data_IF_896349832043
#
_entry.id   IF_896349832043
#
_cell.length_a   1.000
_cell.length_b   1.000
_cell.length_c   1.000
_cell.angle_alpha   90.00
_cell.angle_beta   90.00
_cell.angle_gamma   90.00
#
_symmetry.space_group_name_H-M   'P 1'
#
loop_
_entity.id
_entity.type
_entity.pdbx_description
1 polymer ?
#
# COMPACT_ATOMS: atom_id res chain seq x y z
N UNK A 1 12.26 -20.46 -8.57
CA UNK A 1 11.11 -19.79 -8.76
C UNK A 1 11.56 -18.22 -8.26
N UNK A 2 11.18 -17.41 -9.34
CA UNK A 2 11.23 -16.05 -9.59
C UNK A 2 9.92 -15.45 -8.45
N UNK A 3 10.07 -14.80 -7.33
CA UNK A 3 9.52 -14.37 -6.66
C UNK A 3 8.68 -13.03 -6.90
N UNK A 4 7.46 -13.69 -7.16
CA UNK A 4 6.56 -12.49 -8.19
C UNK A 4 5.80 -11.82 -7.10
N UNK A 5 6.01 -10.82 -7.40
CA UNK A 5 4.96 -9.81 -6.79
C UNK A 5 3.45 -9.46 -7.33
N UNK A 6 2.72 -9.22 -7.02
CA UNK A 6 1.06 -8.58 -7.25
C UNK A 6 0.87 -7.39 -7.15
N UNK A 7 0.65 -6.58 -8.01
CA UNK A 7 0.26 -4.86 -7.90
C UNK A 7 -1.14 -4.76 -8.69
N UNK A 8 -1.85 -4.29 -8.08
CA UNK A 8 -3.03 -3.54 -8.55
C UNK A 8 -3.25 -2.34 -8.08
N UNK A 9 -2.65 -1.51 -9.91
CA UNK A 9 -2.97 0.36 -9.67
C UNK A 9 -4.48 0.58 -10.03
N UNK A 10 -5.23 1.14 -8.62
CA UNK A 10 -6.57 1.42 -8.66
C UNK A 10 -6.43 3.29 -9.47
N UNK A 11 -7.82 3.82 -9.69
CA UNK A 11 -7.27 5.24 -9.37
C UNK A 11 -8.65 5.56 -8.97
N UNK A 12 -9.27 6.24 -7.94
CA UNK A 12 -10.25 6.73 -7.53
C UNK A 12 -10.76 8.10 -7.62
N UNK A 13 -11.68 8.71 -8.13
CA UNK A 13 -11.81 9.59 -8.87
C UNK A 13 -13.36 10.22 -8.46
N UNK A 14 -13.67 11.28 -8.39
CA UNK A 14 -15.01 12.19 -7.95
C UNK A 14 -15.74 12.77 -9.29
N UNK A 15 -16.65 11.99 -9.86
CA UNK A 15 -17.45 12.39 -10.76
C UNK A 15 -19.05 11.66 -11.13
N UNK A 16 -19.65 12.62 -10.55
CA UNK A 16 -21.02 12.81 -10.16
C UNK A 16 -21.13 11.34 -8.96
N UNK A 17 -20.46 11.86 -8.55
CA UNK A 17 -19.88 10.62 -7.09
C UNK A 17 -19.06 10.12 -7.37
N UNK A 18 -18.63 8.70 -5.91
CA UNK A 18 -17.01 8.37 -6.11
C UNK A 18 -17.02 7.22 -6.88
N UNK A 19 -15.88 6.99 -8.15
CA UNK A 19 -15.67 6.20 -8.64
C UNK A 19 -14.81 5.17 -8.86
N UNK A 20 -14.22 4.46 -8.84
CA UNK A 20 -12.83 3.13 -8.70
C UNK A 20 -12.99 2.55 -9.83
N UNK A 21 -11.65 2.77 -10.27
CA UNK A 21 -10.88 1.96 -11.47
C UNK A 21 -9.92 0.98 -11.47
N UNK A 22 -9.82 0.29 -11.79
CA UNK A 22 -8.69 -0.52 -12.07
C UNK A 22 -7.99 -0.02 -13.54
N UNK A 23 -6.69 0.09 -13.17
CA UNK A 23 -6.17 0.49 -14.45
C UNK A 23 -5.19 -0.34 -15.00
N UNK A 24 -4.25 -1.20 -13.89
CA UNK A 24 -3.93 -2.06 -13.95
C UNK A 24 -3.80 -3.16 -13.13
N UNK A 25 -3.81 -4.52 -13.46
CA UNK A 25 -3.18 -5.65 -13.02
C UNK A 25 -1.98 -6.15 -13.55
N UNK A 26 -1.08 -6.58 -12.45
CA UNK A 26 0.22 -7.21 -12.96
C UNK A 26 1.32 -7.71 -11.93
N UNK A 27 2.53 -8.39 -12.48
CA UNK A 27 3.36 -9.08 -11.37
C UNK A 27 4.33 -8.17 -11.57
N UNK A 28 5.63 -8.61 -11.39
CA UNK A 28 6.89 -7.55 -11.26
C UNK A 28 7.82 -8.39 -10.19
N UNK A 29 8.89 -8.41 -10.79
CA UNK A 29 10.15 -9.42 -9.88
C UNK A 29 10.59 -8.64 -8.85
N UNK A 30 10.36 -7.62 -8.66
CA UNK A 30 11.14 -6.67 -7.35
C UNK A 30 10.01 -5.68 -6.69
N UNK A 31 10.00 -5.21 -4.94
CA UNK A 31 9.29 -4.48 -4.64
C UNK A 31 10.02 -3.34 -4.12
N UNK A 32 11.16 -2.69 -4.64
CA UNK A 32 12.42 -1.81 -5.03
C UNK A 32 11.42 -0.56 -5.50
N UNK A 33 11.29 0.37 -4.88
CA UNK A 33 10.59 1.69 -4.55
C UNK A 33 10.57 2.32 -6.01
N UNK A 34 11.85 2.36 -6.34
CA UNK A 34 12.25 3.00 -8.03
C UNK A 34 11.41 2.23 -8.97
N UNK A 35 11.22 0.67 -9.08
CA UNK A 35 10.67 -0.28 -9.41
C UNK A 35 8.72 0.61 -9.73
N UNK A 36 8.77 0.36 -8.42
CA UNK A 36 7.22 0.63 -8.30
C UNK A 36 6.77 2.49 -9.09
N UNK A 37 7.23 3.48 -8.66
CA UNK A 37 7.57 4.74 -9.31
C UNK A 37 7.06 4.63 -10.73
N UNK A 38 8.56 3.76 -11.36
CA UNK A 38 8.53 3.62 -12.29
C UNK A 38 7.40 2.77 -13.41
N UNK A 39 6.74 2.07 -12.99
CA UNK A 39 5.52 1.14 -13.52
C UNK A 39 3.95 2.02 -12.99
N UNK A 40 4.22 2.73 -11.63
CA UNK A 40 3.18 3.36 -11.49
C UNK A 40 3.18 4.83 -12.92
N UNK A 41 4.17 5.37 -12.96
CA UNK A 41 4.60 6.45 -14.13
C UNK A 41 3.84 5.62 -15.58
N UNK A 42 4.53 4.55 -15.88
CA UNK A 42 3.98 3.97 -16.87
C UNK A 42 2.60 3.44 -17.36
N UNK A 43 2.13 2.95 -16.50
CA UNK A 43 0.44 2.81 -15.97
C UNK A 43 -0.39 4.61 -15.96
N UNK A 44 -0.16 5.42 -15.59
CA UNK A 44 -0.45 6.86 -15.36
C UNK A 44 -0.35 7.45 -17.04
N UNK A 45 0.47 7.05 -17.83
CA UNK A 45 0.96 7.55 -19.06
C UNK A 45 0.28 7.06 -20.19
N UNK A 46 0.58 5.64 -19.74
CA UNK A 46 -0.93 4.78 -21.16
C UNK A 46 -2.03 5.01 -20.65
N UNK A 47 -2.61 5.37 -19.57
CA UNK A 47 -3.94 5.49 -19.07
C UNK A 47 -4.46 7.48 -19.38
N UNK A 48 -3.17 7.83 -20.03
CA UNK A 48 -3.56 9.52 -20.20
C UNK A 48 -4.37 10.70 -19.25
N UNK A 49 -3.48 9.79 -17.68
CA UNK A 49 -3.53 10.12 -16.44
C UNK A 49 -2.62 11.46 -16.13
N UNK A 50 -2.49 12.74 -16.16
CA UNK A 50 -1.39 13.57 -15.48
C UNK A 50 -1.62 12.92 -14.20
N UNK A 51 -0.38 13.23 -14.23
CA UNK A 51 0.73 12.64 -12.06
C UNK A 51 0.14 14.17 -11.26
N UNK A 52 0.37 15.57 -11.88
CA UNK A 52 -0.24 16.78 -11.60
C UNK A 52 -1.65 16.86 -11.11
N UNK A 53 -2.64 15.77 -11.44
CA UNK A 53 -3.93 15.47 -11.51
C UNK A 53 -4.29 14.46 -10.21
N UNK A 54 -3.17 13.90 -9.72
CA UNK A 54 -2.94 12.69 -8.60
C UNK A 54 -2.77 14.00 -7.13
N UNK A 55 -3.84 13.76 -6.60
CA UNK A 55 -4.13 14.20 -5.30
C UNK A 55 -3.11 13.18 -3.96
N UNK A 56 -3.84 12.13 -4.11
CA UNK A 56 -3.16 11.36 -2.90
C UNK A 56 -2.84 9.91 -3.22
N UNK A 57 -1.47 9.39 -2.73
CA UNK A 57 -1.30 7.56 -3.19
C UNK A 57 -1.83 7.17 -1.51
N UNK A 58 -2.97 6.23 -1.90
CA UNK A 58 -3.48 4.89 -0.90
C UNK A 58 -2.70 3.92 -0.83
N UNK A 59 -1.79 3.28 -0.10
CA UNK A 59 -0.97 2.18 0.01
C UNK A 59 -0.65 1.55 1.28
N UNK A 60 -0.39 0.61 1.51
CA UNK A 60 -0.34 -0.17 3.00
C UNK A 60 1.20 0.46 3.32
N UNK A 61 1.33 0.73 4.51
CA UNK A 61 2.51 1.11 5.54
C UNK A 61 3.80 0.64 5.34
N UNK A 62 4.00 -0.23 4.28
CA UNK A 62 4.87 -0.76 4.28
C UNK A 62 6.49 0.10 4.07
N UNK A 63 7.83 -0.20 4.20
CA UNK A 63 8.91 0.37 3.80
C UNK A 63 8.94 0.93 2.76
N UNK A 64 8.83 -0.06 1.52
CA UNK A 64 8.65 0.47 0.09
C UNK A 64 7.91 1.20 -0.61
N UNK A 65 6.34 1.44 0.57
CA UNK A 65 5.04 2.26 -0.41
C UNK A 65 5.39 4.06 0.45
N UNK A 66 6.12 3.74 1.82
CA UNK A 66 5.84 5.02 3.01
C UNK A 66 6.73 5.11 3.66
N UNK A 67 8.15 4.68 3.60
CA UNK A 67 9.37 4.46 4.60
C UNK A 67 8.84 3.83 6.05
N UNK A 68 8.13 3.19 6.22
CA UNK A 68 7.76 2.71 7.51
C UNK A 68 6.67 3.31 8.09
N UNK A 69 6.63 2.83 9.64
CA UNK A 69 5.35 3.41 10.53
C UNK A 69 5.45 4.91 10.55
N UNK A 70 6.90 4.98 10.68
CA UNK A 70 7.57 7.08 11.43
C UNK A 70 6.93 7.92 9.78
N UNK A 71 7.01 6.88 8.68
CA UNK A 71 7.22 7.94 7.75
C UNK A 71 8.54 8.60 6.95
N UNK A 72 9.46 8.48 7.50
CA UNK A 72 10.77 8.88 7.36
C UNK A 72 11.41 8.33 6.75
N UNK A 73 11.46 7.38 5.65
CA UNK A 73 12.40 7.08 4.84
C UNK A 73 12.17 7.53 3.61
N UNK A 74 13.56 7.68 3.14
CA UNK A 74 13.34 8.76 1.52
C UNK A 74 13.98 8.02 0.17
N UNK A 75 13.66 6.49 0.54
CA UNK A 75 13.58 5.18 -0.31
C UNK A 75 12.73 4.47 -0.27
N UNK A 76 11.24 5.51 -0.66
CA UNK A 76 10.14 4.45 -0.82
C UNK A 76 8.94 5.45 -2.17
N UNK A 77 8.02 5.06 -2.27
CA UNK A 77 7.34 4.90 -3.92
C UNK A 77 6.57 6.68 -3.15
N UNK A 78 6.02 6.74 -1.85
CA UNK A 78 5.81 8.14 -1.62
C UNK A 78 6.49 8.91 -2.20
N UNK A 79 7.92 9.36 -0.99
CA UNK A 79 9.23 10.05 -1.66
C UNK A 79 9.28 10.65 -2.67
N UNK A 80 9.59 9.49 -3.49
CA UNK A 80 9.65 9.80 -5.00
C UNK A 80 8.81 10.26 -5.51
N UNK A 81 7.22 10.01 -5.26
CA UNK A 81 6.20 10.83 -6.26
C UNK A 81 6.05 12.27 -5.58
N UNK A 82 6.59 12.29 -4.37
CA UNK A 82 6.01 13.88 -3.84
C UNK A 82 7.61 14.66 -4.28
N UNK A 83 8.92 14.01 -4.72
CA UNK A 83 9.57 14.92 -5.32
C UNK A 83 9.24 15.66 -7.02
N UNK A 84 8.15 15.24 -7.20
CA UNK A 84 7.57 15.22 -8.35
C UNK A 84 5.93 16.19 -7.96
N UNK A 85 5.36 15.96 -7.03
CA UNK A 85 4.17 16.41 -7.04
C UNK A 85 4.27 16.62 -5.64
N UNK A 86 4.81 18.08 -4.91
CA UNK A 86 5.04 18.12 -3.79
C UNK A 86 3.56 18.48 -2.82
N UNK A 87 2.57 18.33 -3.43
CA UNK A 87 1.65 18.38 -2.44
C UNK A 87 0.34 17.24 -2.42
N UNK A 88 1.07 16.17 -2.59
CA UNK A 88 0.61 14.63 -2.50
C UNK A 88 0.55 14.36 -1.24
N UNK A 89 -1.00 13.73 -1.04
CA UNK A 89 -1.26 13.04 0.22
C UNK A 89 -1.27 11.57 0.27
N UNK A 90 -0.43 11.39 1.74
CA UNK A 90 -0.07 9.93 1.18
C UNK A 90 -1.24 9.47 2.58
N UNK A 91 -1.91 8.23 2.03
CA UNK A 91 -3.44 7.71 2.95
C UNK A 91 -2.94 6.51 3.15
N UNK A 92 -2.86 6.17 4.01
CA UNK A 92 -3.07 4.86 4.56
C UNK A 92 -4.22 4.08 4.32
N UNK A 93 -3.86 2.34 4.06
CA UNK A 93 -4.96 1.33 3.74
C UNK A 93 -5.14 1.01 5.01
N UNK A 94 -6.63 1.55 4.64
CA UNK A 94 -7.85 1.55 6.18
C UNK A 94 -7.92 -0.18 6.61
N UNK A 95 -8.12 -0.69 5.44
CA UNK A 95 -8.06 -2.42 5.93
C UNK A 95 -6.77 -2.88 6.39
N UNK A 96 -5.55 -2.36 6.36
CA UNK A 96 -4.02 -2.75 6.79
C UNK A 96 -4.20 -2.35 7.79
N UNK A 97 -4.29 -0.84 8.33
CA UNK A 97 -4.78 -0.80 9.29
C UNK A 97 -5.27 -1.44 10.48
N UNK A 98 -6.78 -1.42 10.42
CA UNK A 98 -7.70 -3.00 10.79
C UNK A 98 -7.33 -4.26 11.27
N UNK A 99 -6.61 -4.66 10.17
CA UNK A 99 -5.84 -5.95 10.08
C UNK A 99 -4.34 -5.69 11.77
N UNK A 100 -3.79 -4.64 11.10
CA UNK A 100 -2.57 -4.70 12.30
C UNK A 100 -3.42 -5.01 13.18
N UNK A 101 -3.59 -3.60 13.56
CA UNK A 101 -5.27 -3.88 15.04
C UNK A 101 -5.39 -4.71 15.42
N UNK A 102 -6.51 -5.73 15.05
CA UNK A 102 -7.07 -6.57 15.76
C UNK A 102 -5.82 -7.43 15.22
N UNK A 103 -4.73 -8.24 14.91
CA UNK A 103 -3.58 -8.46 14.64
C UNK A 103 -2.77 -8.20 16.12
N UNK A 104 -2.98 -7.46 16.10
CA UNK A 104 -1.87 -6.95 17.84
C UNK A 104 -2.80 -7.43 18.85
N UNK A 105 -4.04 -6.70 18.93
CA UNK A 105 -5.05 -7.13 19.85
C UNK A 105 -4.70 -8.96 20.73
N UNK A 106 -5.20 -9.35 19.44
CA UNK A 106 -4.77 -10.76 19.76
C UNK A 106 -3.60 -11.60 20.02
N UNK A 107 -2.10 -10.75 19.98
CA UNK A 107 -1.10 -11.05 20.36
C UNK A 107 -1.07 -10.95 22.06
N UNK A 108 -1.81 -9.74 21.98
CA UNK A 108 -1.84 -9.79 23.73
C UNK A 108 -2.53 -10.40 24.33
N UNK A 109 -3.06 -11.32 23.52
CA UNK A 109 -3.82 -12.07 25.16
C UNK A 109 -3.50 -13.16 25.34
N UNK A 110 -2.60 -12.99 26.65
CA UNK A 110 -2.35 -14.33 27.27
C UNK A 110 -2.91 -15.51 27.56
N UNK A 111 -3.80 -16.43 26.18
CA UNK A 111 -4.36 -17.35 26.80
C UNK A 111 -3.78 -18.61 26.75
N UNK A 112 -3.62 -19.37 28.04
CA UNK A 112 -2.92 -20.28 28.55
C UNK A 112 -4.02 -21.58 27.95
N UNK A 113 -3.71 -22.05 26.90
CA UNK A 113 -4.06 -23.46 26.54
C UNK A 113 -4.17 -24.48 27.39
N UNK A 114 -4.76 -24.42 28.49
CA UNK A 114 -4.90 -25.55 29.47
C UNK A 114 -5.39 -26.66 28.95
N UNK A 115 -4.64 -27.70 28.68
CA UNK A 115 -4.79 -28.84 28.01
C UNK A 115 -5.75 -29.74 29.25
N UNK A 116 -6.89 -29.89 28.78
CA UNK A 116 -7.93 -30.14 29.78
C UNK A 116 -7.48 -31.00 30.73
N UNK A 117 -7.16 -30.96 31.88
CA UNK A 117 -7.12 -31.63 33.21
C UNK A 117 -7.43 -33.12 33.09
N UNK A 118 -6.51 -34.34 32.59
CA UNK A 118 -6.29 -35.41 32.87
C UNK A 118 -7.23 -35.73 34.52
N UNK A 119 -8.97 -35.83 33.98
CA UNK A 119 -10.10 -35.95 35.14
C UNK A 119 -9.28 -37.32 35.11
N UNK A 120 -9.26 -37.93 37.19
CA UNK A 120 -8.87 -38.78 37.29
C UNK A 120 -8.88 -40.69 37.03
#
# INVERSE_FOLDING_TARGET
MDNERFYAIVVRYWFDGTKTRVLRVCTQSSEKAVKMDELLRGVLEESQLPLEKMTSLCADNTNSNFGGRNRRGRNNLFFYLQQQKQNLLGIGCASHICNNAIGYAVEQFDYEVSAGARMP
#
